data_IF_882030307050
#
_entry.id   IF_882030307050
#
_cell.length_a   1.000
_cell.length_b   1.000
_cell.length_c   1.000
_cell.angle_alpha   90.00
_cell.angle_beta   90.00
_cell.angle_gamma   90.00
#
_symmetry.space_group_name_H-M   'P 1'
#
loop_
_entity.id
_entity.type
_entity.pdbx_description
1 polymer ?
#
# COMPACT_ATOMS: atom_id res chain seq x y z
N UNK A 1 3.20 21.72 -40.76
CA UNK A 1 2.31 20.55 -40.02
C UNK A 1 0.98 21.35 -40.13
N UNK A 2 -0.22 20.75 -40.53
CA UNK A 2 -1.47 21.90 -41.25
C UNK A 2 -1.65 21.74 -39.85
N UNK A 3 -2.86 22.77 -40.25
CA UNK A 3 -3.26 23.43 -39.04
C UNK A 3 -4.88 22.59 -38.06
N UNK A 4 -5.05 21.27 -39.02
CA UNK A 4 -6.11 20.63 -39.13
C UNK A 4 -5.70 19.44 -37.77
N UNK A 5 -4.03 19.29 -38.37
CA UNK A 5 -3.65 18.12 -37.54
C UNK A 5 -2.99 18.35 -36.27
N UNK A 6 -2.80 19.63 -36.07
CA UNK A 6 -2.54 20.59 -34.35
C UNK A 6 -3.97 20.46 -33.78
N UNK A 7 -4.74 20.65 -34.45
CA UNK A 7 -5.94 20.77 -33.82
C UNK A 7 -6.29 19.21 -33.56
N UNK A 8 -6.29 18.02 -34.48
CA UNK A 8 -6.25 16.77 -33.76
C UNK A 8 -5.94 16.39 -32.59
N UNK A 9 -4.60 17.05 -32.68
CA UNK A 9 -3.47 16.32 -31.85
C UNK A 9 -4.01 17.30 -30.02
N UNK A 10 -4.40 18.36 -30.01
CA UNK A 10 -5.20 19.05 -29.05
C UNK A 10 -6.18 18.56 -28.76
N UNK A 11 -7.22 18.30 -29.27
CA UNK A 11 -8.12 17.78 -29.01
C UNK A 11 -8.85 16.15 -28.70
N UNK A 12 -7.00 15.63 -28.72
CA UNK A 12 -6.72 13.77 -28.44
C UNK A 12 -6.14 13.97 -27.01
N UNK A 13 -5.44 15.08 -26.86
CA UNK A 13 -4.71 15.26 -25.87
C UNK A 13 -5.89 15.92 -24.68
N UNK A 14 -6.50 16.81 -24.54
CA UNK A 14 -7.79 17.05 -23.85
C UNK A 14 -8.41 15.78 -23.62
N UNK A 15 -9.02 15.02 -24.30
CA UNK A 15 -10.15 13.73 -23.93
C UNK A 15 -9.32 12.96 -23.41
N UNK A 16 -7.75 12.70 -23.41
CA UNK A 16 -7.01 11.71 -22.62
C UNK A 16 -6.84 12.22 -21.31
N UNK A 17 -7.21 13.73 -20.95
CA UNK A 17 -6.79 14.22 -19.38
C UNK A 17 -7.94 14.42 -19.06
N UNK A 18 -8.91 14.59 -19.24
CA UNK A 18 -10.22 13.91 -18.86
C UNK A 18 -10.73 12.79 -18.52
N UNK A 19 -10.32 11.88 -18.71
CA UNK A 19 -9.97 10.38 -17.76
C UNK A 19 -9.32 10.38 -16.85
N UNK A 20 -8.52 11.06 -16.58
CA UNK A 20 -7.10 10.95 -15.52
C UNK A 20 -7.95 11.75 -14.15
N UNK A 21 -9.36 12.37 -13.88
CA UNK A 21 -8.86 12.54 -12.66
C UNK A 21 -9.24 11.75 -11.37
N UNK A 22 -8.45 12.49 -10.52
CA UNK A 22 -8.41 11.87 -9.17
C UNK A 22 -9.56 11.84 -8.33
N UNK A 23 -10.22 10.59 -8.62
CA UNK A 23 -11.50 10.41 -7.41
C UNK A 23 -10.92 10.67 -5.85
N UNK A 24 -11.68 12.10 -5.55
CA UNK A 24 -11.03 12.51 -4.18
C UNK A 24 -12.38 11.80 -3.15
N UNK A 25 -11.51 10.76 -2.09
CA UNK A 25 -12.91 9.99 -0.78
C UNK A 25 -12.70 11.25 -0.01
N UNK A 26 -13.61 11.92 0.46
CA UNK A 26 -13.28 13.32 1.49
C UNK A 26 -13.13 11.99 3.06
N UNK A 27 -14.47 11.06 2.97
CA UNK A 27 -14.42 9.91 4.30
C UNK A 27 -13.34 9.00 4.46
N UNK A 28 -12.62 8.73 3.16
CA UNK A 28 -11.02 8.20 3.48
C UNK A 28 -9.93 8.64 3.90
N UNK A 29 -10.06 9.80 3.76
CA UNK A 29 -8.93 11.22 3.66
C UNK A 29 -8.89 11.41 5.33
N UNK A 30 -10.20 11.33 5.71
CA UNK A 30 -10.71 11.68 7.16
C UNK A 30 -10.72 10.45 7.95
N UNK A 31 -10.57 9.08 7.70
CA UNK A 31 -10.16 8.03 8.09
C UNK A 31 -8.88 7.80 8.40
N UNK A 32 -8.09 8.47 7.70
CA UNK A 32 -5.98 8.52 7.50
C UNK A 32 -5.60 8.03 8.95
N UNK A 33 -5.40 7.16 9.25
CA UNK A 33 -4.30 6.21 10.57
C UNK A 33 -5.36 6.57 11.45
N UNK A 34 -6.61 6.16 11.41
CA UNK A 34 -7.39 5.51 12.74
C UNK A 34 -6.96 4.69 13.18
N UNK A 35 -6.14 3.64 13.17
CA UNK A 35 -5.67 2.76 13.84
C UNK A 35 -4.05 2.53 13.30
N UNK A 36 -3.69 1.97 14.80
CA UNK A 36 -1.97 1.93 14.16
C UNK A 36 -1.30 0.84 14.02
N UNK A 37 -1.36 0.92 12.62
CA UNK A 37 -0.71 -1.06 12.25
C UNK A 37 0.54 -0.33 12.06
N UNK A 38 1.36 0.44 12.80
CA UNK A 38 3.50 0.62 12.73
C UNK A 38 3.58 -0.35 13.76
N UNK A 39 4.71 -1.72 13.53
CA UNK A 39 5.42 -2.41 14.75
C UNK A 39 5.90 -3.49 13.95
N UNK A 40 7.01 -3.99 14.16
CA UNK A 40 7.71 -4.98 13.85
C UNK A 40 7.70 -5.70 14.89
N UNK A 41 6.97 -7.29 14.21
CA UNK A 41 6.74 -8.41 15.01
C UNK A 41 8.37 -9.04 15.00
N UNK A 42 8.57 -9.27 16.66
CA UNK A 42 9.45 -9.72 17.60
C UNK A 42 9.86 -11.37 17.26
N UNK A 43 8.49 -11.92 16.96
CA UNK A 43 8.64 -13.71 17.08
C UNK A 43 7.15 -13.38 16.13
N UNK A 44 7.44 -15.05 15.99
CA UNK A 44 6.30 -15.30 14.89
C UNK A 44 4.85 -15.19 15.75
N UNK A 45 4.91 -15.56 17.22
CA UNK A 45 3.68 -15.43 17.97
C UNK A 45 3.67 -14.07 18.31
N UNK A 46 3.93 -12.83 18.28
CA UNK A 46 4.16 -11.81 18.68
C UNK A 46 2.33 -10.84 18.27
N UNK A 47 1.37 -10.57 19.63
CA UNK A 47 0.54 -9.80 19.62
C UNK A 47 0.15 -8.02 19.35
N UNK A 48 1.59 -7.64 19.56
CA UNK A 48 1.80 -5.97 20.02
C UNK A 48 1.39 -5.82 18.54
N UNK A 49 2.03 -5.51 16.92
CA UNK A 49 1.89 -5.22 15.89
C UNK A 49 0.40 -5.73 15.29
N UNK A 50 -0.19 -4.74 14.46
CA UNK A 50 -1.17 -5.01 14.34
C UNK A 50 -0.95 -5.51 12.67
N UNK A 51 -2.11 -6.12 11.95
CA UNK A 51 -1.65 -6.20 11.22
C UNK A 51 -3.41 -6.31 9.99
N UNK A 52 -2.91 -5.37 8.66
CA UNK A 52 -3.78 -5.19 7.79
C UNK A 52 -4.46 -6.02 6.58
N UNK A 53 -5.43 -6.96 6.98
CA UNK A 53 -6.13 -7.80 5.66
C UNK A 53 -7.52 -6.83 5.37
N UNK A 54 -7.53 -7.46 4.17
CA UNK A 54 -8.70 -6.96 2.98
C UNK A 54 -9.40 -7.49 2.18
N UNK A 55 -10.62 -7.59 1.91
CA UNK A 55 -11.62 -8.52 1.03
C UNK A 55 -11.67 -9.82 1.76
N UNK A 56 -11.34 -10.57 2.92
CA UNK A 56 -11.52 -12.21 3.61
C UNK A 56 -10.13 -12.95 3.21
N UNK A 57 -8.70 -11.92 2.65
CA UNK A 57 -8.09 -12.28 2.67
C UNK A 57 -6.92 -13.71 3.94
N UNK A 58 -6.40 -14.31 3.90
CA UNK A 58 -6.26 -15.27 4.85
C UNK A 58 -4.59 -15.01 4.92
N UNK A 59 -4.10 -13.40 4.63
CA UNK A 59 -2.91 -13.29 4.95
C UNK A 59 -3.22 -11.24 5.16
N UNK A 60 -1.91 -10.76 6.30
CA UNK A 60 -1.98 -9.45 6.16
C UNK A 60 -0.75 -8.87 6.36
N UNK A 61 -0.60 -7.30 6.34
CA UNK A 61 0.32 -7.33 6.58
C UNK A 61 0.16 -5.72 7.81
N UNK A 62 2.01 -4.82 8.16
CA UNK A 62 1.48 -4.27 8.69
C UNK A 62 2.29 -3.01 8.58
N UNK A 63 2.68 -1.74 8.87
CA UNK A 63 3.47 -0.64 8.52
C UNK A 63 4.76 -1.19 9.52
N UNK A 64 6.14 -0.92 8.19
CA UNK A 64 7.17 -1.23 9.03
C UNK A 64 7.52 0.00 10.44
N UNK A 65 7.84 0.09 11.04
CA UNK A 65 8.67 1.06 11.76
C UNK A 65 9.93 1.21 11.71
N UNK A 66 10.29 2.70 11.49
CA UNK A 66 11.14 3.28 10.48
C UNK A 66 12.73 3.15 11.11
N UNK A 67 12.91 1.90 11.98
CA UNK A 67 14.40 2.14 12.52
C UNK A 67 15.71 1.68 11.77
N UNK A 68 15.70 1.66 10.31
CA UNK A 68 16.72 1.63 9.28
C UNK A 68 15.80 1.35 7.84
N UNK A 69 14.74 0.84 7.65
CA UNK A 69 14.40 0.37 6.17
C UNK A 69 13.66 1.44 5.68
N UNK A 70 13.49 2.13 4.96
CA UNK A 70 13.09 3.49 4.01
C UNK A 70 11.87 2.58 3.01
N UNK A 71 11.30 2.08 2.99
CA UNK A 71 10.04 1.20 2.40
C UNK A 71 10.18 -0.29 2.50
N UNK A 72 8.90 -0.86 2.98
CA UNK A 72 8.42 -1.86 3.73
C UNK A 72 7.08 -2.18 3.94
N UNK A 73 6.79 -3.43 4.12
CA UNK A 73 5.76 -3.52 5.20
C UNK A 73 6.13 -4.63 6.50
N UNK A 74 5.24 -4.45 7.73
CA UNK A 74 6.05 -5.68 8.68
C UNK A 74 4.91 -6.70 7.86
N UNK A 75 5.79 -8.26 8.50
CA UNK A 75 4.79 -9.59 7.87
C UNK A 75 5.68 -10.28 6.92
N UNK A 76 4.98 -11.53 6.16
CA UNK A 76 3.53 -10.91 6.20
C UNK A 76 2.87 -11.88 7.65
N UNK A 77 1.79 -11.45 7.92
CA UNK A 77 0.99 -12.72 8.81
C UNK A 77 -0.03 -13.21 8.11
N UNK A 78 0.24 -14.63 8.71
CA UNK A 78 -1.16 -16.09 8.02
C UNK A 78 -1.92 -15.81 9.10
N UNK A 79 -2.91 -16.04 8.38
CA UNK A 79 -4.37 -16.57 9.38
C UNK A 79 -4.64 -17.66 8.97
N UNK A 80 -4.36 -18.88 10.12
CA UNK A 80 -4.30 -20.32 9.64
C UNK A 80 -5.74 -20.45 10.64
N UNK A 81 -6.06 -21.81 10.18
CA UNK A 81 -7.47 -21.99 10.91
C UNK A 81 -7.62 -21.78 12.52
N UNK A 82 -6.86 -21.88 12.64
CA UNK A 82 -6.49 -22.50 14.76
C UNK A 82 -6.15 -20.71 15.14
N UNK A 83 -4.94 -20.49 14.38
CA UNK A 83 -3.75 -19.23 15.04
C UNK A 83 -3.58 -17.97 13.26
N UNK A 84 -3.63 -17.04 14.13
CA UNK A 84 -2.66 -16.42 12.97
C UNK A 84 -0.86 -16.33 13.41
N UNK A 85 -0.19 -16.44 12.43
CA UNK A 85 1.48 -16.47 12.88
C UNK A 85 2.38 -15.51 11.59
N UNK A 86 3.64 -14.70 12.00
CA UNK A 86 3.98 -13.74 11.33
C UNK A 86 5.20 -14.89 10.76
N UNK A 87 5.54 -14.87 9.61
CA UNK A 87 6.32 -15.56 9.07
C UNK A 87 7.83 -14.81 8.87
N UNK A 88 7.83 -13.51 8.88
CA UNK A 88 9.01 -12.18 8.73
C UNK A 88 8.29 -11.34 9.28
N UNK A 89 9.68 -10.31 10.12
CA UNK A 89 9.47 -9.56 10.37
C UNK A 89 9.30 -8.04 10.02
N UNK A 90 9.92 -8.25 8.18
CA UNK A 90 9.87 -7.14 7.61
C UNK A 90 9.77 -8.16 5.79
N UNK A 91 8.82 -7.64 5.11
CA UNK A 91 8.53 -7.35 4.14
C UNK A 91 9.17 -6.21 2.94
N UNK A 92 10.35 -6.47 2.64
CA UNK A 92 11.11 -4.88 1.87
C UNK A 92 11.19 -5.39 0.38
N UNK A 93 11.03 -4.13 -0.04
CA UNK A 93 11.29 -4.02 -1.59
C UNK A 93 12.93 -4.07 -1.79
N UNK A 94 13.50 -5.10 -2.56
CA UNK A 94 15.39 -4.51 -2.62
C UNK A 94 15.58 -3.07 -2.67
N UNK A 95 16.14 -2.68 -1.81
CA UNK A 95 17.46 -1.23 -2.03
C UNK A 95 18.33 -2.07 -3.10
N UNK A 96 18.09 -0.98 -4.00
CA UNK A 96 19.52 -1.25 -4.71
C UNK A 96 20.86 -1.03 -3.97
N UNK A 97 21.42 -1.38 -3.00
CA UNK A 97 22.85 -1.46 -2.31
C UNK A 97 23.53 -2.61 -3.68
N UNK A 98 23.64 -1.41 -4.64
CA UNK A 98 24.94 -1.52 -5.69
C UNK A 98 25.40 -0.35 -6.51
#
# INVERSE_FOLDING_TARGET
MNKKKILFILVSIGIVQYGWTQKHFPNLAAAKNNIDYKGNPKNATDRNPLAFSDKGAWFAFGFLDASGIQAGFSGPFLMTEQNGVWLSPSFCCPSTSG
#
